data_IF_491328392570
#
_entry.id   IF_491328392570
#
_cell.length_a   1.000
_cell.length_b   1.000
_cell.length_c   1.000
_cell.angle_alpha   90.00
_cell.angle_beta   90.00
_cell.angle_gamma   90.00
#
_symmetry.space_group_name_H-M   'P 1'
#
loop_
_entity.id
_entity.type
_entity.pdbx_description
1 polymer ?
#
# COMPACT_ATOMS: atom_id res chain seq x y z
N UNK A 1 -20.35 -15.20 12.01
CA UNK A 1 -21.16 -14.26 10.50
C UNK A 1 -20.76 -14.90 9.22
N UNK A 2 -21.24 -15.24 8.51
CA UNK A 2 -20.86 -16.66 7.35
C UNK A 2 -20.66 -14.67 6.52
N UNK A 3 -19.54 -15.63 5.80
CA UNK A 3 -18.58 -14.58 5.03
C UNK A 3 -19.63 -14.06 3.67
N UNK A 4 -20.62 -14.94 3.10
CA UNK A 4 -21.46 -14.09 1.96
C UNK A 4 -22.59 -13.21 2.67
N UNK A 5 -22.65 -12.82 3.99
CA UNK A 5 -23.63 -11.90 4.53
C UNK A 5 -22.80 -10.65 4.49
N UNK A 6 -21.50 -10.86 5.12
CA UNK A 6 -20.61 -9.97 5.03
C UNK A 6 -19.68 -8.82 4.05
N UNK A 7 -19.90 -9.78 2.49
CA UNK A 7 -19.56 -9.36 1.17
C UNK A 7 -20.45 -8.51 0.83
N UNK A 8 -22.10 -9.09 1.09
CA UNK A 8 -23.00 -8.44 0.37
C UNK A 8 -22.96 -7.23 1.71
N UNK A 9 -23.46 -6.90 2.79
CA UNK A 9 -23.37 -5.84 3.68
C UNK A 9 -21.95 -4.96 2.95
N UNK A 10 -20.67 -5.07 2.43
CA UNK A 10 -20.01 -4.20 2.56
C UNK A 10 -20.13 -3.48 0.90
N UNK A 11 -20.23 -4.39 0.03
CA UNK A 11 -21.19 -3.93 -1.08
C UNK A 11 -22.41 -2.64 -1.01
N UNK A 12 -23.45 -3.01 0.20
CA UNK A 12 -24.19 -2.00 -0.12
C UNK A 12 -23.96 -1.40 1.00
N UNK A 13 -22.46 -1.05 1.65
CA UNK A 13 -22.35 0.22 2.62
C UNK A 13 -21.53 0.74 1.69
N UNK A 14 -20.62 0.67 0.31
CA UNK A 14 -19.98 1.60 -0.11
C UNK A 14 -20.79 1.85 -1.25
N UNK A 15 -22.18 1.06 -2.35
CA UNK A 15 -22.72 1.70 -2.76
C UNK A 15 -24.00 2.85 -2.22
N UNK A 16 -24.25 2.63 -1.05
CA UNK A 16 -25.21 3.70 -0.46
C UNK A 16 -24.51 4.81 -0.05
N UNK A 17 -23.10 4.04 0.57
CA UNK A 17 -22.19 5.95 1.08
C UNK A 17 -22.38 6.53 -0.21
N UNK A 18 -21.72 6.00 -1.60
CA UNK A 18 -21.82 6.78 -2.20
C UNK A 18 -22.74 7.89 -3.27
N UNK A 19 -24.09 7.12 -3.36
CA UNK A 19 -25.47 7.29 -3.67
C UNK A 19 -25.70 8.61 -2.58
N UNK A 20 -25.19 8.66 -1.09
CA UNK A 20 -25.54 10.06 -0.50
C UNK A 20 -24.69 11.06 -0.29
N UNK A 21 -23.71 10.68 -0.86
CA UNK A 21 -22.80 11.61 -1.09
C UNK A 21 -22.67 12.47 -2.35
N UNK A 22 -22.80 11.76 -3.65
CA UNK A 22 -23.53 12.56 -4.85
C UNK A 22 -24.71 13.36 -4.54
N UNK A 23 -25.48 13.12 -3.84
CA UNK A 23 -26.97 14.10 -3.85
C UNK A 23 -26.41 15.00 -2.59
N UNK A 24 -25.14 14.69 -1.25
CA UNK A 24 -25.30 15.61 -0.35
C UNK A 24 -24.34 16.68 -0.63
N UNK A 25 -23.07 16.46 -1.58
CA UNK A 25 -21.78 17.35 -1.69
C UNK A 25 -22.24 17.74 -3.31
N UNK A 26 -22.12 19.37 -3.71
CA UNK A 26 -21.33 19.45 -5.08
C UNK A 26 -20.01 19.63 -4.91
N UNK A 27 -18.69 19.62 -5.79
CA UNK A 27 -17.73 19.91 -5.91
C UNK A 27 -17.17 19.56 -7.79
N UNK A 28 -15.97 19.76 -7.58
CA UNK A 28 -15.81 19.46 -9.03
C UNK A 28 -15.79 18.28 -9.93
N UNK A 29 -15.87 18.50 -11.19
CA UNK A 29 -15.63 17.51 -12.25
C UNK A 29 -14.33 16.70 -12.15
N UNK A 30 -14.07 15.89 -11.48
CA UNK A 30 -12.80 15.14 -11.38
C UNK A 30 -12.55 14.19 -12.46
N UNK A 31 -13.35 14.05 -13.49
CA UNK A 31 -13.31 13.19 -14.98
C UNK A 31 -12.83 14.04 -15.88
N UNK A 32 -13.08 15.35 -15.42
CA UNK A 32 -12.92 16.45 -16.71
C UNK A 32 -11.90 17.37 -16.53
N UNK A 33 -10.65 17.11 -17.40
CA UNK A 33 -9.41 17.20 -17.22
C UNK A 33 -9.48 19.03 -17.23
N UNK A 34 -9.87 19.53 -17.95
CA UNK A 34 -10.06 21.03 -17.49
C UNK A 34 -10.47 21.32 -16.55
N UNK A 35 -11.28 20.62 -15.45
CA UNK A 35 -11.80 21.08 -14.24
C UNK A 35 -10.45 20.23 -13.22
N UNK A 36 -10.31 19.25 -13.12
CA UNK A 36 -9.57 18.66 -12.20
C UNK A 36 -8.41 18.20 -13.33
N UNK A 37 -7.22 18.47 -13.37
CA UNK A 37 -6.26 18.11 -13.77
C UNK A 37 -5.37 16.85 -13.32
N UNK A 38 -6.64 16.09 -12.48
CA UNK A 38 -5.71 14.55 -12.12
C UNK A 38 -5.13 14.89 -10.92
N UNK A 39 -4.88 16.21 -10.54
CA UNK A 39 -3.94 17.08 -9.35
C UNK A 39 -4.95 16.54 -7.77
N UNK A 40 -4.37 14.88 -7.58
CA UNK A 40 -4.47 14.73 -5.87
C UNK A 40 -3.76 14.86 -5.18
N UNK A 41 -3.94 15.41 -4.12
CA UNK A 41 -3.14 15.68 -3.17
C UNK A 41 -2.25 13.79 -2.82
N UNK A 42 -1.23 14.29 -2.35
CA UNK A 42 -0.64 12.89 -1.58
C UNK A 42 -1.33 12.07 -1.03
N UNK A 43 -2.90 11.55 -1.88
CA UNK A 43 -3.87 11.35 -1.21
C UNK A 43 -3.27 9.43 -0.85
N UNK A 44 -2.61 9.05 -0.05
CA UNK A 44 -2.87 7.93 0.72
C UNK A 44 -4.28 6.99 0.83
N UNK A 45 -5.02 6.82 -0.46
CA UNK A 45 -6.40 6.56 -0.56
C UNK A 45 -6.33 4.97 0.06
N UNK A 46 -6.74 4.83 1.11
CA UNK A 46 -7.38 3.54 1.77
C UNK A 46 -8.06 2.57 1.36
N UNK A 47 -8.06 1.26 0.27
CA UNK A 47 -8.55 0.31 -0.26
C UNK A 47 -8.44 -0.95 0.65
N UNK A 48 -9.77 -1.65 1.25
CA UNK A 48 -9.30 -3.16 1.57
C UNK A 48 -9.69 -4.36 -0.31
N UNK A 49 -9.09 -5.27 0.17
CA UNK A 49 -8.44 -6.05 -0.87
C UNK A 49 -9.91 -6.54 -1.81
N UNK A 50 -10.75 -6.41 -1.13
CA UNK A 50 -12.40 -7.02 -1.77
C UNK A 50 -12.33 -5.63 -2.74
N UNK A 51 -12.39 -4.38 -2.69
CA UNK A 51 -12.51 -3.24 -3.49
C UNK A 51 -11.58 -3.05 -4.49
N UNK A 52 -10.13 -3.43 -3.95
CA UNK A 52 -8.78 -3.52 -4.89
C UNK A 52 -9.10 -4.83 -6.00
N UNK A 53 -9.88 -6.01 -5.58
CA UNK A 53 -10.19 -7.24 -6.37
C UNK A 53 -11.27 -6.16 -7.38
N UNK A 54 -12.01 -5.54 -7.22
CA UNK A 54 -12.93 -5.42 -7.60
C UNK A 54 -12.56 -4.72 -9.18
N UNK A 55 -11.52 -3.43 -8.34
CA UNK A 55 -11.14 -2.02 -9.40
C UNK A 55 -10.17 -3.16 -10.66
N UNK A 56 -9.43 -4.03 -10.47
CA UNK A 56 -8.75 -5.12 -10.87
C UNK A 56 -9.18 -5.60 -12.23
N UNK A 57 -10.70 -6.39 -11.54
CA UNK A 57 -11.53 -7.12 -12.71
C UNK A 57 -11.81 -5.96 -13.04
N UNK A 58 -12.70 -4.62 -13.20
CA UNK A 58 -12.99 -3.80 -13.96
C UNK A 58 -12.37 -3.23 -14.76
N UNK A 59 -11.18 -3.48 -14.94
CA UNK A 59 -10.01 -2.90 -15.35
C UNK A 59 -9.59 -0.83 -15.00
N UNK A 60 -10.38 -0.85 -13.69
CA UNK A 60 -9.79 0.50 -13.28
C UNK A 60 -8.23 1.10 -12.90
N UNK A 61 -7.76 -0.36 -12.36
CA UNK A 61 -6.65 -0.42 -11.46
C UNK A 61 -5.46 -2.07 -12.47
N UNK A 62 -4.42 -2.38 -11.65
CA UNK A 62 -3.52 -3.50 -12.22
C UNK A 62 -3.04 -3.35 -10.51
N UNK A 63 -2.45 -4.76 -10.14
CA UNK A 63 -1.99 -5.09 -9.00
C UNK A 63 -0.80 -3.95 -8.53
N UNK A 64 0.10 -3.35 -9.41
CA UNK A 64 1.14 -2.40 -8.85
C UNK A 64 0.52 -1.60 -8.69
N UNK A 65 -0.83 -0.51 -8.74
CA UNK A 65 -1.31 0.38 -9.02
C UNK A 65 -1.78 0.00 -6.89
N UNK A 66 -1.56 -0.51 -6.12
CA UNK A 66 -2.29 -0.76 -5.05
C UNK A 66 -0.88 -1.00 -3.99
N UNK A 67 -0.41 -0.11 -2.78
CA UNK A 67 0.57 -0.40 -2.06
C UNK A 67 0.19 -1.23 -0.90
N UNK A 68 1.09 -2.05 -0.22
CA UNK A 68 0.46 -2.98 1.05
C UNK A 68 0.45 -1.94 2.09
N UNK A 69 -0.72 -2.05 3.05
CA UNK A 69 -0.95 -0.90 4.20
C UNK A 69 -0.39 -2.12 5.62
N UNK A 70 -0.98 -1.24 6.47
CA UNK A 70 -0.70 -1.45 8.00
C UNK A 70 -2.15 -1.65 8.70
N UNK A 71 -2.71 -0.70 8.54
CA UNK A 71 -4.06 -0.05 9.06
C UNK A 71 -4.90 -0.69 8.11
N UNK A 72 -5.01 -0.85 7.06
CA UNK A 72 -5.29 -1.08 5.53
C UNK A 72 -4.83 -2.32 5.09
N UNK A 73 -5.99 -3.11 4.24
CA UNK A 73 -4.91 -4.27 3.13
C UNK A 73 -4.13 -3.71 2.05
N UNK A 74 -4.95 -2.04 1.57
CA UNK A 74 -3.94 -1.87 0.54
C UNK A 74 -4.21 -0.52 0.80
N UNK A 75 -3.18 0.14 -0.16
CA UNK A 75 -3.60 2.00 -0.63
C UNK A 75 -3.48 1.98 -1.91
N UNK A 76 -4.18 3.13 -2.53
CA UNK A 76 -3.66 3.34 -4.04
C UNK A 76 -2.81 4.13 -4.06
N UNK A 77 -1.86 3.74 -5.22
CA UNK A 77 -0.21 4.40 -5.56
C UNK A 77 -0.73 5.69 -5.84
N UNK A 78 0.58 6.82 -5.97
CA UNK A 78 0.60 8.17 -6.20
C UNK A 78 1.85 8.06 -6.89
N UNK A 79 1.79 8.67 -8.18
CA UNK A 79 2.70 9.07 -8.68
C UNK A 79 3.25 10.05 -8.58
N UNK A 80 4.37 10.55 -7.52
CA UNK A 80 4.95 11.71 -6.99
C UNK A 80 5.45 12.55 -8.56
N UNK A 81 5.70 12.19 -9.53
CA UNK A 81 6.25 12.79 -10.52
C UNK A 81 5.32 13.67 -11.00
N UNK A 82 4.20 13.57 -11.19
CA UNK A 82 3.22 13.44 -11.96
C UNK A 82 2.06 14.43 -11.33
N UNK A 83 1.74 14.03 -9.53
CA UNK A 83 1.27 14.31 -8.68
C UNK A 83 0.08 14.15 -8.88
N UNK A 84 -0.06 12.46 -9.50
CA UNK A 84 -1.27 11.94 -9.70
C UNK A 84 -2.06 10.44 -8.92
N UNK A 85 -3.02 10.38 -8.81
CA UNK A 85 -3.67 9.23 -8.70
C UNK A 85 -3.58 8.18 -9.72
N UNK A 86 -3.03 6.99 -9.25
CA UNK A 86 -3.33 5.77 -10.04
C UNK A 86 -4.85 5.47 -10.82
N UNK A 87 -5.79 5.97 -9.91
CA UNK A 87 -7.05 5.77 -10.56
C UNK A 87 -7.75 6.80 -12.39
N UNK A 88 -6.62 8.29 -12.03
CA UNK A 88 -6.48 9.32 -13.19
C UNK A 88 -5.29 8.83 -13.93
N UNK A 89 -5.73 7.40 -14.95
CA UNK A 89 -4.77 7.12 -15.98
C UNK A 89 -5.70 7.46 -17.37
N UNK A 90 -5.65 8.67 -17.80
CA UNK A 90 -6.46 8.54 -19.17
C UNK A 90 -6.40 7.74 -20.18
N UNK A 91 -5.41 7.21 -20.46
CA UNK A 91 -5.58 5.92 -21.59
C UNK A 91 -6.09 4.86 -21.08
N UNK A 92 -6.34 5.09 -19.50
CA UNK A 92 -7.68 3.22 -19.33
C UNK A 92 -8.62 3.72 -17.98
N UNK A 93 -8.60 4.83 -17.29
CA UNK A 93 -9.69 4.82 -16.74
C UNK A 93 -10.59 6.21 -16.85
N UNK A 94 -9.31 7.80 -16.77
CA UNK A 94 -10.01 9.20 -16.68
C UNK A 94 -10.45 9.19 -15.55
N UNK A 95 -10.51 8.70 -14.34
CA UNK A 95 -11.49 8.60 -13.31
C UNK A 95 -12.63 8.02 -13.56
N UNK A 96 -13.32 7.19 -14.10
CA UNK A 96 -14.26 6.80 -14.48
C UNK A 96 -14.93 5.93 -13.09
N UNK A 97 -13.93 5.41 -12.69
CA UNK A 97 -14.47 4.97 -10.98
C UNK A 97 -15.44 6.36 -9.75
N UNK A 98 -15.29 7.36 -11.00
CA UNK A 98 -16.62 8.20 -10.26
C UNK A 98 -18.18 8.35 -10.24
N UNK A 99 -18.08 7.09 -11.78
CA UNK A 99 -19.19 6.96 -12.17
C UNK A 99 -19.93 5.78 -11.88
N UNK A 100 -18.72 4.62 -11.50
CA UNK A 100 -18.80 3.36 -10.47
C UNK A 100 -19.30 4.22 -8.98
N UNK A 101 -20.30 3.63 -9.03
CA UNK A 101 -21.09 3.58 -7.56
C UNK A 101 -19.93 2.55 -6.53
N UNK A 102 -18.87 2.27 -6.50
CA UNK A 102 -17.81 1.64 -5.71
C UNK A 102 -16.60 2.98 -5.55
N UNK A 103 -16.79 4.00 -6.19
CA UNK A 103 -15.28 5.25 -5.64
C UNK A 103 -14.87 4.65 -4.09
N UNK A 104 -13.89 5.03 -4.19
CA UNK A 104 -13.44 4.71 -2.85
C UNK A 104 -14.41 6.24 -1.75
N UNK A 105 -14.26 5.82 -0.44
CA UNK A 105 -15.27 6.79 -0.05
C UNK A 105 -14.25 7.90 0.96
N UNK A 106 -12.97 7.70 1.33
CA UNK A 106 -12.08 9.24 1.15
C UNK A 106 -11.53 9.83 0.40
N UNK A 107 -12.11 9.13 -1.12
CA UNK A 107 -11.69 10.46 -2.23
C UNK A 107 -13.23 11.47 -2.24
N UNK A 108 -14.20 11.07 -1.36
CA UNK A 108 -15.29 12.23 -1.57
C UNK A 108 -14.66 13.07 -0.20
N UNK A 109 -14.30 12.98 0.23
CA UNK A 109 -14.16 13.71 1.84
C UNK A 109 -12.64 14.20 1.95
N UNK A 110 -11.56 14.00 1.91
CA UNK A 110 -10.22 14.67 1.61
C UNK A 110 -10.05 15.64 0.40
N UNK A 111 -8.90 16.63 0.92
CA UNK A 111 -8.66 16.74 2.46
C UNK A 111 -9.62 17.55 3.63
N UNK A 112 -10.79 17.97 2.92
CA UNK A 112 -11.65 18.83 3.84
C UNK A 112 -12.42 18.39 4.71
N UNK A 113 -12.43 16.80 4.93
CA UNK A 113 -13.11 16.15 6.15
C UNK A 113 -14.69 16.00 5.17
N UNK A 114 -15.93 15.87 6.36
CA UNK A 114 -17.04 15.87 6.04
C UNK A 114 -17.76 17.50 6.01
N UNK A 115 -17.07 18.55 7.04
CA UNK A 115 -16.96 19.44 7.20
C UNK A 115 -15.53 20.21 6.87
N UNK A 116 -15.26 21.42 5.74
CA UNK A 116 -13.98 22.05 6.11
C UNK A 116 -13.95 22.82 6.85
N UNK A 117 -12.63 22.81 7.27
CA UNK A 117 -12.35 23.89 8.72
C UNK A 117 -12.06 25.35 7.90
N UNK A 118 -13.55 25.87 8.45
CA UNK A 118 -13.60 27.40 8.25
C UNK A 118 -12.98 27.88 7.68
N UNK A 119 -13.90 28.46 6.65
CA UNK A 119 -13.73 29.72 5.16
C UNK A 119 -12.42 29.53 4.27
N UNK A 120 -11.92 28.82 4.72
CA UNK A 120 -10.21 28.97 3.80
C UNK A 120 -10.26 27.40 2.81
N UNK A 121 -10.55 27.66 1.46
CA UNK A 121 -10.40 27.10 0.89
C UNK A 121 -8.89 26.57 0.68
N UNK A 122 -9.17 24.79 0.92
CA UNK A 122 -8.51 23.68 1.04
C UNK A 122 -7.46 23.88 -0.63
N UNK A 123 -6.62 24.88 -0.68
CA UNK A 123 -5.96 24.77 -2.18
C UNK A 123 -5.30 23.73 -3.05
N UNK A 124 -5.63 22.61 -1.97
CA UNK A 124 -5.05 21.16 -2.01
C UNK A 124 -5.67 20.40 -3.82
N UNK A 125 -7.20 21.05 -4.34
CA UNK A 125 -7.37 21.28 -5.52
C UNK A 125 -7.45 22.55 -6.59
N UNK A 126 -6.78 22.87 -7.18
CA UNK A 126 -6.82 23.94 -7.89
C UNK A 126 -8.23 24.55 -8.09
N UNK A 127 -9.29 23.74 -7.81
CA UNK A 127 -10.43 24.32 -8.59
C UNK A 127 -11.52 23.99 -6.64
N UNK A 128 -11.94 24.99 -6.59
CA UNK A 128 -12.41 25.87 -5.10
C UNK A 128 -13.35 24.32 -4.00
N UNK A 129 -13.70 24.27 -3.15
CA UNK A 129 -14.23 23.43 -2.66
C UNK A 129 -15.32 22.65 -2.32
N UNK A 130 -15.57 21.87 -2.11
CA UNK A 130 -17.03 20.96 -1.53
C UNK A 130 -17.61 21.88 -0.90
N UNK A 131 -19.31 21.99 -1.47
CA UNK A 131 -20.19 22.54 -0.67
C UNK A 131 -21.29 21.21 -0.43
N UNK A 132 -21.24 21.34 1.34
CA UNK A 132 -22.95 20.55 1.22
C UNK A 132 -24.09 21.18 1.52
N UNK A 133 -25.09 19.91 0.48
CA UNK A 133 -26.20 20.67 0.43
C UNK A 133 -27.26 20.47 0.77
N UNK A 134 -27.21 19.10 1.44
CA UNK A 134 -27.63 18.15 2.62
C UNK A 134 -27.09 17.76 4.25
N UNK A 135 -27.05 18.32 4.83
CA UNK A 135 -26.31 17.89 6.08
C UNK A 135 -26.86 16.28 6.73
N UNK A 136 -28.26 16.18 6.67
CA UNK A 136 -28.93 15.07 7.31
C UNK A 136 -28.55 13.81 6.29
N UNK A 137 -28.43 13.52 5.04
CA UNK A 137 -27.90 12.27 4.47
C UNK A 137 -26.27 12.76 4.53
N UNK A 138 -25.29 13.55 4.83
CA UNK A 138 -24.31 13.69 5.06
C UNK A 138 -24.12 12.81 6.31
N UNK A 139 -24.40 12.95 7.61
CA UNK A 139 -24.90 12.29 8.80
C UNK A 139 -25.02 10.84 8.81
N UNK A 140 -25.65 9.89 7.67
CA UNK A 140 -25.90 9.08 7.58
C UNK A 140 -24.44 8.36 6.48
N UNK A 141 -24.33 9.30 5.87
CA UNK A 141 -23.07 8.81 4.64
C UNK A 141 -21.57 8.99 5.89
N UNK A 142 -21.39 9.60 6.65
CA UNK A 142 -20.63 9.56 7.88
C UNK A 142 -20.40 7.92 8.87
N UNK A 143 -21.70 7.71 9.55
CA UNK A 143 -22.20 6.37 9.32
C UNK A 143 -21.61 5.80 8.74
N UNK A 144 -22.21 5.52 7.85
CA UNK A 144 -21.96 4.12 6.63
C UNK A 144 -19.86 4.66 6.70
N UNK A 145 -19.02 5.66 6.75
CA UNK A 145 -17.72 5.27 6.43
C UNK A 145 -17.06 4.96 7.58
N UNK A 146 -17.79 4.83 8.37
CA UNK A 146 -17.62 4.48 10.14
C UNK A 146 -17.16 2.76 10.01
N UNK A 147 -18.70 2.09 9.08
CA UNK A 147 -18.49 0.97 8.85
C UNK A 147 -17.33 0.51 7.92
N UNK A 148 -17.13 1.27 6.82
CA UNK A 148 -16.15 1.21 6.15
C UNK A 148 -15.01 0.94 6.61
N UNK A 149 -14.34 1.73 7.41
CA UNK A 149 -13.31 1.53 7.88
C UNK A 149 -13.04 0.34 8.74
N UNK A 150 -14.39 0.08 9.24
CA UNK A 150 -14.26 -1.17 10.33
C UNK A 150 -13.83 -2.79 9.59
N UNK A 151 -14.91 -2.31 7.90
CA UNK A 151 -14.08 -3.75 7.39
C UNK A 151 -12.75 -3.53 6.70
N UNK A 152 -12.32 -2.52 6.54
CA UNK A 152 -11.12 -2.04 6.19
C UNK A 152 -9.58 -2.40 7.58
N UNK A 153 -10.75 -2.44 8.57
CA UNK A 153 -9.82 -3.04 9.76
C UNK A 153 -9.63 -4.46 9.85
N UNK A 154 -10.95 -4.80 9.77
CA UNK A 154 -11.28 -6.49 9.89
C UNK A 154 -10.33 -7.48 8.95
N UNK A 155 -10.21 -7.03 7.43
CA UNK A 155 -9.62 -7.34 6.46
C UNK A 155 -8.00 -7.19 6.86
N UNK A 156 -7.52 -6.23 7.21
CA UNK A 156 -6.45 -5.82 7.41
C UNK A 156 -5.62 -6.96 8.56
N UNK A 157 -6.19 -7.27 9.20
CA UNK A 157 -6.03 -8.38 10.23
C UNK A 157 -6.16 -9.29 9.86
N UNK A 158 -6.94 -9.91 8.81
CA UNK A 158 -7.06 -11.22 8.00
C UNK A 158 -5.75 -11.73 7.48
N UNK A 159 -5.64 -10.23 6.52
CA UNK A 159 -4.33 -10.10 5.84
C UNK A 159 -2.64 -10.61 6.40
N UNK A 160 -2.81 -9.55 7.94
CA UNK A 160 -1.58 -10.55 8.21
C UNK A 160 -1.68 -11.98 8.56
N UNK A 161 -2.36 -12.36 8.86
CA UNK A 161 -2.04 -14.02 9.27
C UNK A 161 -1.59 -14.74 7.92
N UNK A 162 -1.78 -14.34 6.21
CA UNK A 162 -1.05 -14.61 6.01
C UNK A 162 0.44 -14.50 5.20
N UNK A 163 0.76 -13.59 5.85
CA UNK A 163 2.01 -13.15 6.04
C UNK A 163 3.19 -14.48 5.50
N UNK A 164 2.85 -15.73 6.74
CA UNK A 164 3.53 -17.24 6.57
C UNK A 164 3.11 -17.63 4.63
N UNK A 165 2.08 -17.23 4.49
CA UNK A 165 1.53 -17.95 3.14
C UNK A 165 2.52 -17.04 2.03
N UNK A 166 2.85 -15.68 2.26
CA UNK A 166 3.12 -14.91 1.05
C UNK A 166 4.90 -14.97 1.30
N UNK A 167 5.21 -15.47 2.20
CA UNK A 167 6.59 -16.55 2.38
C UNK A 167 6.65 -17.37 1.71
N UNK A 168 5.85 -18.31 1.47
CA UNK A 168 5.90 -19.67 0.65
C UNK A 168 6.00 -19.75 -0.70
N UNK A 169 4.78 -18.87 -1.11
CA UNK A 169 4.97 -18.24 -2.36
C UNK A 169 5.86 -17.58 -2.67
N UNK A 170 7.12 -17.51 -2.05
CA UNK A 170 7.59 -16.16 -2.77
C UNK A 170 8.67 -16.86 -3.29
N UNK A 171 9.37 -18.13 -2.05
CA UNK A 171 9.69 -19.38 -2.52
C UNK A 171 10.03 -19.78 -3.63
N UNK A 172 8.58 -20.09 -3.86
CA UNK A 172 7.62 -20.79 -4.75
C UNK A 172 8.06 -20.39 -6.02
N UNK A 173 8.04 -18.95 -6.17
CA UNK A 173 8.62 -18.01 -7.40
C UNK A 173 9.78 -18.08 -7.49
N UNK A 174 10.55 -18.47 -6.63
CA UNK A 174 12.11 -18.73 -7.44
C UNK A 174 13.20 -17.37 -6.08
N UNK A 175 12.47 -16.54 -5.66
CA UNK A 175 13.12 -15.83 -4.45
C UNK A 175 14.43 -15.76 -4.40
N UNK A 176 14.96 -16.88 -4.23
CA UNK A 176 16.21 -17.12 -4.31
C UNK A 176 17.01 -16.62 -5.86
N UNK A 177 16.62 -16.85 -6.55
CA UNK A 177 17.39 -16.11 -7.81
C UNK A 177 17.10 -15.17 -8.25
N UNK A 178 16.09 -14.36 -7.62
CA UNK A 178 15.44 -13.22 -7.55
C UNK A 178 16.89 -12.52 -6.60
N UNK A 179 17.07 -12.70 -5.49
CA UNK A 179 18.35 -12.07 -4.84
C UNK A 179 19.66 -12.58 -5.55
N UNK A 180 20.04 -13.21 -6.01
CA UNK A 180 21.28 -13.77 -6.90
C UNK A 180 21.19 -12.44 -8.16
N UNK A 181 20.20 -12.13 -8.90
CA UNK A 181 19.91 -11.31 -9.48
C UNK A 181 20.20 -9.64 -9.66
N UNK A 182 20.24 -9.72 -8.19
CA UNK A 182 20.85 -7.67 -7.37
C UNK A 182 22.07 -7.80 -6.83
N UNK A 183 22.36 -6.74 -7.18
CA UNK A 183 23.65 -6.14 -6.50
C UNK A 183 23.23 -6.08 -4.87
N UNK A 184 24.25 -6.72 -4.24
CA UNK A 184 24.21 -6.64 -2.79
C UNK A 184 23.70 -5.21 -2.41
N UNK A 185 24.80 -4.17 -2.85
CA UNK A 185 24.24 -2.64 -2.43
C UNK A 185 22.81 -1.99 -2.70
N UNK A 186 22.35 -2.79 -3.98
CA UNK A 186 20.50 -2.24 -4.27
C UNK A 186 19.75 -2.98 -3.52
N UNK A 187 19.90 -4.15 -2.58
CA UNK A 187 18.94 -4.77 -1.83
C UNK A 187 18.61 -3.99 -0.52
N UNK A 188 17.47 -3.21 0.03
CA UNK A 188 17.55 -2.57 1.10
C UNK A 188 16.27 -3.18 2.15
N UNK A 189 16.18 -4.28 2.02
CA UNK A 189 14.79 -5.32 2.79
C UNK A 189 14.31 -6.34 1.77
N UNK A 190 12.63 -5.87 2.73
CA UNK A 190 11.89 -7.00 1.89
C UNK A 190 10.49 -5.72 2.00
N UNK A 191 9.89 -6.10 0.54
CA UNK A 191 8.57 -5.71 0.06
C UNK A 191 7.02 -6.76 0.47
N UNK A 192 6.55 -6.61 1.33
CA UNK A 192 5.70 -7.14 1.15
C UNK A 192 4.07 -6.64 0.11
N UNK A 193 4.29 -7.77 -0.80
CA UNK A 193 3.00 -7.36 -1.93
C UNK A 193 1.82 -8.11 -1.65
N UNK A 194 1.24 -8.22 -2.91
CA UNK A 194 -0.37 -8.78 -2.60
C UNK A 194 -0.39 -10.37 -2.30
N UNK A 195 0.32 -11.42 -2.61
CA UNK A 195 0.68 -12.53 -2.21
C UNK A 195 2.01 -13.25 -2.34
N UNK A 196 2.78 -12.34 -2.09
CA UNK A 196 4.31 -12.21 -1.99
C UNK A 196 4.94 -11.69 -1.51
N UNK A 197 6.37 -11.39 -0.77
CA UNK A 197 6.80 -10.88 -0.49
C UNK A 197 8.21 -10.98 -1.58
N UNK A 198 8.65 -9.80 -1.89
CA UNK A 198 9.61 -8.97 -2.69
C UNK A 198 10.87 -8.46 -2.16
N UNK A 199 11.79 -8.16 -3.32
CA UNK A 199 13.11 -7.66 -3.14
C UNK A 199 12.56 -5.94 -2.90
N UNK A 200 12.99 -5.40 -1.46
CA UNK A 200 12.95 -3.94 -1.80
C UNK A 200 14.20 -3.10 -1.79
N UNK A 201 14.00 -2.81 -2.82
CA UNK A 201 15.57 -1.96 -4.16
C UNK A 201 15.53 -0.85 -2.78
N UNK A 202 17.08 -0.41 -3.17
CA UNK A 202 17.57 1.04 -2.30
C UNK A 202 18.11 2.09 -3.55
N UNK A 203 17.60 3.17 -3.71
CA UNK A 203 18.11 4.35 -4.32
C UNK A 203 19.78 4.16 -4.24
N UNK A 204 20.42 3.61 -3.03
CA UNK A 204 21.75 4.13 -2.53
C UNK A 204 22.37 2.79 -1.68
N UNK A 205 23.65 2.63 -1.49
CA UNK A 205 24.30 1.64 -1.03
C UNK A 205 24.03 0.86 0.23
N UNK A 206 23.17 -0.14 0.17
CA UNK A 206 23.05 -1.22 1.13
C UNK A 206 24.27 -1.86 2.29
N UNK A 207 24.67 -0.34 3.02
CA UNK A 207 25.73 -0.89 4.08
C UNK A 207 25.40 -2.77 5.44
N UNK A 208 24.22 -2.74 5.03
CA UNK A 208 23.95 -3.66 6.15
C UNK A 208 24.00 -5.10 5.14
N UNK A 209 24.14 -5.49 4.34
CA UNK A 209 24.22 -6.93 3.50
C UNK A 209 25.53 -6.84 3.29
N UNK A 210 26.58 -5.44 3.41
CA UNK A 210 28.10 -5.67 3.76
C UNK A 210 28.33 -6.30 4.86
N UNK A 211 27.38 -6.26 6.14
CA UNK A 211 27.69 -7.07 7.52
C UNK A 211 27.50 -8.20 7.15
N UNK A 212 25.85 -8.43 6.51
CA UNK A 212 26.27 -9.81 6.45
C UNK A 212 26.94 -10.92 5.93
N UNK A 213 27.07 -10.19 4.57
CA UNK A 213 28.40 -10.50 4.01
C UNK A 213 29.86 -11.15 4.57
N UNK A 214 30.24 -9.88 5.50
CA UNK A 214 31.30 -10.06 6.28
C UNK A 214 31.03 -11.44 7.15
N UNK A 215 29.55 -11.63 7.99
CA UNK A 215 29.37 -12.00 8.84
C UNK A 215 29.31 -13.73 8.44
N UNK A 216 28.82 -14.46 7.38
CA UNK A 216 28.18 -15.54 6.86
C UNK A 216 29.05 -15.92 5.70
N UNK A 217 30.03 -14.94 4.46
CA UNK A 217 30.84 -14.93 3.48
C UNK A 217 32.14 -14.45 4.01
N UNK A 218 33.00 -14.83 5.05
CA UNK A 218 33.68 -13.78 5.21
C UNK A 218 34.84 -14.27 4.31
N UNK A 219 35.20 -15.32 3.27
CA UNK A 219 35.98 -15.03 2.40
C UNK A 219 35.53 -14.65 0.94
N UNK A 220 34.54 -13.79 1.05
CA UNK A 220 33.86 -12.97 -0.03
C UNK A 220 35.36 -11.93 -0.83
N UNK A 221 35.67 -12.03 -2.30
CA UNK A 221 36.75 -11.14 -2.14
C UNK A 221 36.35 -9.24 -2.42
N UNK A 222 34.94 -9.22 -2.56
CA UNK A 222 34.64 -8.05 -2.26
C UNK A 222 34.34 -7.48 -1.15
N UNK A 223 34.71 -8.41 0.09
CA UNK A 223 34.68 -7.95 1.14
C UNK A 223 35.86 -7.50 1.95
N UNK A 224 36.55 -6.58 2.78
CA UNK A 224 35.56 -5.42 3.29
C UNK A 224 35.74 -3.91 2.50
N UNK A 225 36.52 -4.60 1.28
CA UNK A 225 36.50 -2.67 0.75
C UNK A 225 35.56 -2.73 -0.81
N UNK A 226 35.42 -3.56 -1.42
CA UNK A 226 35.15 -3.56 -2.36
C UNK A 226 34.35 -3.74 -2.76
N UNK A 227 32.57 -3.73 -1.86
CA UNK A 227 31.34 -4.94 -1.56
C UNK A 227 30.79 -3.93 -2.27
N UNK A 228 30.61 -2.43 -3.09
CA UNK A 228 30.04 -1.36 -4.35
C UNK A 228 30.14 -2.37 -5.57
N UNK A 229 31.29 -2.81 -5.69
CA UNK A 229 31.73 -3.85 -6.77
C UNK A 229 31.01 -5.26 -6.79
N UNK A 230 30.42 -5.34 -5.92
CA UNK A 230 29.80 -6.43 -6.30
C UNK A 230 28.49 -6.64 -7.12
N UNK A 231 28.46 -7.24 -8.14
CA UNK A 231 27.22 -7.64 -9.38
C UNK A 231 26.61 -8.25 -8.70
N UNK A 232 26.49 -9.43 -7.49
CA UNK A 232 25.77 -10.48 -7.73
C UNK A 232 25.88 -10.85 -6.23
N UNK A 233 24.35 -10.84 -5.31
CA UNK A 233 23.95 -11.70 -4.16
C UNK A 233 24.49 -13.30 -4.35
N UNK A 234 25.20 -13.59 -3.57
CA UNK A 234 26.10 -15.03 -3.46
C UNK A 234 24.78 -16.18 -3.08
N UNK A 235 25.05 -17.53 -2.90
CA UNK A 235 24.10 -18.25 -2.92
C UNK A 235 23.94 -18.38 -1.70
N UNK A 236 25.45 -18.33 -0.24
CA UNK A 236 25.33 -18.09 1.23
C UNK A 236 23.99 -17.07 1.31
N UNK A 237 24.69 -15.79 1.04
CA UNK A 237 24.08 -15.03 1.43
C UNK A 237 22.14 -14.49 1.00
N UNK A 238 22.11 -15.38 0.11
CA UNK A 238 20.78 -15.27 -0.52
C UNK A 238 19.88 -16.44 0.67
N UNK A 239 20.46 -17.49 0.78
CA UNK A 239 20.09 -18.79 1.53
C UNK A 239 19.50 -18.07 3.27
N UNK A 240 20.75 -17.26 3.72
CA UNK A 240 20.45 -16.63 5.41
C UNK A 240 19.21 -15.37 5.22
N UNK A 241 19.15 -14.83 3.50
CA UNK A 241 18.06 -13.68 3.67
C UNK A 241 16.86 -14.40 3.57
N UNK A 242 16.49 -15.41 2.82
CA UNK A 242 15.26 -16.46 3.14
C UNK A 242 15.13 -17.06 4.15
N UNK A 243 16.05 -17.35 5.02
CA UNK A 243 15.76 -18.01 6.60
C UNK A 243 15.80 -16.93 7.25
N UNK A 244 16.19 -15.66 7.32
CA UNK A 244 15.48 -14.70 8.26
C UNK A 244 14.40 -14.16 7.34
N UNK A 245 13.84 -14.55 6.28
CA UNK A 245 12.16 -13.80 6.36
C UNK A 245 11.03 -15.20 6.90
N UNK A 246 11.74 -16.49 7.18
CA UNK A 246 11.08 -17.48 7.21
C UNK A 246 10.71 -16.83 9.08
N UNK A 247 12.19 -17.15 9.60
CA UNK A 247 12.00 -17.20 11.30
C UNK A 247 11.84 -15.82 12.00
N UNK A 248 11.54 -14.52 11.14
CA UNK A 248 11.50 -13.49 11.53
C UNK A 248 10.34 -12.31 11.43
N UNK A 249 10.33 -12.73 10.15
CA UNK A 249 9.06 -11.48 9.23
C UNK A 249 7.46 -11.80 10.04
N UNK A 250 7.65 -13.29 10.23
CA UNK A 250 6.16 -12.93 11.15
C UNK A 250 5.95 -12.65 12.26
N UNK A 251 6.89 -12.82 13.52
CA UNK A 251 7.38 -12.82 14.70
C UNK A 251 6.96 -11.25 14.79
N UNK A 252 8.31 -10.14 13.91
CA UNK A 252 8.23 -8.86 13.64
C UNK A 252 6.61 -8.19 13.37
N UNK A 253 6.01 -8.49 12.44
CA UNK A 253 4.86 -8.30 11.89
C UNK A 253 3.89 -8.42 13.34
N UNK A 254 3.82 -9.68 14.16
CA UNK A 254 2.81 -9.51 15.30
C UNK A 254 3.21 -8.59 16.63
N UNK A 255 4.57 -8.08 16.38
CA UNK A 255 4.97 -7.52 17.50
C UNK A 255 4.86 -6.00 17.10
N UNK A 256 5.49 -5.87 16.15
CA UNK A 256 5.22 -4.23 15.89
C UNK A 256 4.43 -3.99 14.68
N UNK A 257 3.10 -4.32 14.05
CA UNK A 257 2.78 -4.60 12.91
C UNK A 257 3.44 -4.48 12.07
N UNK A 258 2.49 -4.77 11.07
CA UNK A 258 3.11 -4.02 9.15
C UNK A 258 3.83 -2.85 9.06
N UNK A 259 4.88 -2.61 8.33
CA UNK A 259 4.69 -1.19 7.93
C UNK A 259 3.98 -0.61 7.26
N UNK A 260 3.07 0.58 7.44
CA UNK A 260 2.18 1.43 6.52
C UNK A 260 2.17 1.86 5.04
N UNK A 261 3.75 0.71 4.75
CA UNK A 261 3.38 1.39 2.92
C UNK A 261 4.07 -0.94 2.96
N UNK A 262 3.95 -2.06 3.44
CA UNK A 262 4.52 -3.24 3.80
C UNK A 262 5.91 -3.04 3.48
N UNK A 263 6.69 -2.24 3.75
CA UNK A 263 8.22 -1.89 3.71
C UNK A 263 8.92 -2.43 5.01
N UNK A 264 9.71 -3.75 4.78
CA UNK A 264 10.51 -3.80 5.79
C UNK A 264 11.78 -4.17 5.79
N UNK A 265 12.58 -2.44 5.55
CA UNK A 265 13.83 -2.30 5.46
C UNK A 265 14.69 -2.65 6.41
N UNK A 266 16.37 -3.61 6.17
CA UNK A 266 16.97 -3.71 6.96
C UNK A 266 17.24 -3.46 8.16
N UNK A 267 17.24 -2.26 7.96
CA UNK A 267 17.87 -1.34 9.46
C UNK A 267 16.70 -1.16 10.91
N UNK A 268 15.36 -1.73 10.57
CA UNK A 268 14.51 -1.64 10.83
C UNK A 268 13.95 -3.09 11.71
N UNK A 269 14.30 -4.31 11.12
CA UNK A 269 14.33 -5.63 11.20
C UNK A 269 15.64 -6.27 11.74
N UNK A 270 16.85 -5.54 11.76
CA UNK A 270 17.91 -5.63 12.49
C UNK A 270 18.12 -5.07 13.88
N UNK A 271 17.49 -4.11 14.18
CA UNK A 271 17.76 -3.43 15.04
C UNK A 271 17.03 -4.02 16.58
N UNK A 272 15.93 -5.20 16.21
CA UNK A 272 15.29 -5.64 17.15
C UNK A 272 16.06 -7.07 17.58
N UNK A 273 16.69 -7.31 16.60
CA UNK A 273 17.37 -8.97 16.70
C UNK A 273 18.99 -8.76 17.46
N UNK A 274 19.60 -7.31 17.55
CA UNK A 274 20.61 -7.26 18.37
C UNK A 274 20.64 -6.65 20.01
N UNK A 275 19.08 -6.59 20.22
CA UNK A 275 19.17 -5.86 21.50
C UNK A 275 18.47 -7.17 21.86
N UNK A 276 18.28 -8.76 21.59
CA UNK A 276 18.27 -10.33 21.86
C UNK A 276 19.13 -11.36 22.28
N UNK A 277 20.67 -10.93 21.40
CA UNK A 277 22.05 -11.52 21.39
C UNK A 277 23.05 -10.58 22.56
N UNK A 278 22.07 -9.68 23.20
CA UNK A 278 23.72 -9.24 24.11
C UNK A 278 22.32 -9.33 25.75
#
# INVERSE_FOLDING_TARGET
>A
MSAKKDKKTFWDTITTYNSLMKISIEGPNCTDPTVCLGDCCDIQINVPKILAKKYIKEGYATKNDFIRSNVYSFKLGFNYLTAKCVLFDQNKNGCSVHHSNIKPPECWIYPTGFSPPKETPIRCKKVGGWNIKKVRTLIKAEELYEIYKEFCLLEAKSELENIKNRVINSKRKDLKKTFQEIKPSHLAGFQDSWDTIEPLYAEGYSLFLKRLCKKYNPSCPYIPHNFVQCEQICTSIANELISFLECYLQSYCKQKGCDSSGKYPFHRLFKDITTSEY
#
